data_IF_425429710019
#
_entry.id   IF_425429710019
#
_cell.length_a   1.000
_cell.length_b   1.000
_cell.length_c   1.000
_cell.angle_alpha   90.00
_cell.angle_beta   90.00
_cell.angle_gamma   90.00
#
_symmetry.space_group_name_H-M   'P 1'
#
loop_
_entity.id
_entity.type
_entity.pdbx_description
1 polymer ?
#
# COMPACT_ATOMS: atom_id res chain seq x y z
N UNK A 1 -27.46 -9.07 12.36
CA UNK A 1 -26.74 -9.07 11.26
C UNK A 1 -25.52 -9.52 11.67
N UNK A 2 -24.82 -11.02 11.22
CA UNK A 2 -23.54 -11.43 11.53
C UNK A 2 -22.36 -10.56 10.82
N UNK A 3 -21.42 -9.37 11.49
CA UNK A 3 -20.48 -9.15 10.72
C UNK A 3 -19.53 -10.10 10.50
N UNK A 4 -19.61 -10.65 9.33
CA UNK A 4 -18.66 -11.87 8.85
C UNK A 4 -17.08 -10.78 9.07
N UNK A 5 -16.61 -11.67 9.73
CA UNK A 5 -15.28 -11.14 9.74
C UNK A 5 -14.52 -11.84 8.42
N UNK A 6 -13.84 -10.45 7.67
CA UNK A 6 -12.90 -11.28 6.20
C UNK A 6 -11.71 -11.59 7.54
N UNK A 7 -10.98 -12.68 7.21
CA UNK A 7 -9.73 -13.16 7.62
C UNK A 7 -9.32 -12.47 6.51
N UNK A 8 -7.76 -12.01 6.67
CA UNK A 8 -7.07 -11.58 5.26
C UNK A 8 -5.04 -10.88 6.39
N UNK A 9 -4.51 -10.34 5.19
CA UNK A 9 -3.08 -9.85 5.47
C UNK A 9 -3.65 -8.48 5.45
N UNK A 10 -2.94 -7.56 6.54
CA UNK A 10 -3.25 -5.96 6.70
C UNK A 10 -1.86 -5.73 6.28
N UNK A 11 -1.27 -4.81 5.17
CA UNK A 11 -0.12 -4.42 5.04
C UNK A 11 -0.07 -2.65 5.31
N UNK A 12 0.46 -2.71 6.28
CA UNK A 12 0.94 -1.63 6.68
C UNK A 12 2.14 -0.94 5.96
N UNK A 13 2.16 0.21 5.45
CA UNK A 13 3.52 1.02 5.23
C UNK A 13 4.01 2.33 4.99
N UNK A 14 5.15 2.13 4.98
CA UNK A 14 5.78 3.75 5.42
C UNK A 14 6.47 4.55 4.12
N UNK A 15 6.64 5.27 3.84
CA UNK A 15 7.20 6.53 2.64
C UNK A 15 8.22 6.12 3.12
N UNK A 16 9.20 6.44 4.06
CA UNK A 16 10.60 6.32 4.75
C UNK A 16 11.55 5.48 4.26
N UNK A 17 10.92 4.02 4.28
CA UNK A 17 11.75 3.03 4.03
C UNK A 17 11.83 2.19 2.60
N UNK A 18 10.62 3.03 1.62
CA UNK A 18 10.30 2.94 -0.13
C UNK A 18 11.97 2.86 -1.00
N UNK A 19 12.05 1.86 -1.38
CA UNK A 19 13.11 1.67 -2.38
C UNK A 19 13.26 2.77 -3.56
N UNK A 20 14.62 3.24 -3.37
CA UNK A 20 14.43 4.80 -4.45
C UNK A 20 14.01 6.12 -3.89
N UNK A 21 13.08 6.00 -2.56
CA UNK A 21 13.33 7.23 -1.71
C UNK A 21 14.65 7.55 -1.38
N UNK A 22 15.18 8.76 -1.69
CA UNK A 22 16.68 9.16 -1.30
C UNK A 22 16.52 10.56 -0.75
N UNK A 23 15.08 11.46 -1.00
CA UNK A 23 14.88 12.61 -0.41
C UNK A 23 13.84 12.91 0.51
N UNK A 24 13.54 13.61 1.11
CA UNK A 24 12.17 13.74 1.83
C UNK A 24 11.22 14.82 1.45
N UNK A 25 11.90 15.13 0.31
CA UNK A 25 10.34 16.07 -0.29
C UNK A 25 9.76 14.92 -1.28
N UNK A 26 10.09 13.56 -1.31
CA UNK A 26 9.33 12.45 -1.78
C UNK A 26 8.45 12.10 -0.69
N UNK A 27 8.50 12.14 0.79
CA UNK A 27 7.85 11.62 1.93
C UNK A 27 6.28 12.46 2.13
N UNK A 28 6.83 13.90 1.84
CA UNK A 28 5.85 14.87 2.59
C UNK A 28 4.60 15.26 1.85
N UNK A 29 3.60 14.56 2.25
CA UNK A 29 2.22 14.86 0.77
C UNK A 29 1.85 16.00 0.64
N UNK A 30 2.07 17.22 1.39
CA UNK A 30 2.25 18.23 0.47
C UNK A 30 3.02 18.94 -0.43
N UNK A 31 4.14 18.10 -0.63
CA UNK A 31 5.07 18.64 -1.67
C UNK A 31 4.68 17.60 -3.30
N UNK A 32 4.78 18.53 -4.31
CA UNK A 32 4.79 18.36 -5.50
C UNK A 32 5.47 16.85 -6.19
N UNK A 33 6.40 17.04 -4.98
CA UNK A 33 7.76 16.13 -5.73
C UNK A 33 6.62 13.96 -4.82
N UNK A 34 6.24 14.49 -4.02
CA UNK A 34 5.47 13.56 -2.98
C UNK A 34 4.30 13.04 -4.38
N UNK A 35 3.42 13.99 -4.77
CA UNK A 35 2.76 13.59 -5.56
C UNK A 35 2.69 13.38 -6.98
N UNK A 36 3.69 13.52 -7.43
CA UNK A 36 4.04 12.88 -8.86
C UNK A 36 5.44 11.69 -8.84
N UNK A 37 6.19 11.56 -7.48
CA UNK A 37 7.38 10.36 -7.69
C UNK A 37 7.40 9.46 -6.48
N UNK A 38 6.68 10.04 -5.28
CA UNK A 38 6.66 9.54 -4.45
C UNK A 38 6.19 8.53 -3.80
N UNK A 39 4.39 8.84 -4.24
CA UNK A 39 3.54 8.21 -4.10
C UNK A 39 3.37 6.96 -4.68
N UNK A 40 3.95 7.14 -5.61
CA UNK A 40 4.01 6.60 -7.16
C UNK A 40 4.88 4.86 -6.57
N UNK A 41 6.16 5.34 -6.29
CA UNK A 41 7.19 4.62 -5.78
C UNK A 41 6.32 3.42 -4.36
N UNK A 42 6.14 4.30 -3.55
CA UNK A 42 5.11 3.29 -2.67
C UNK A 42 4.04 2.64 -3.03
N UNK A 43 3.18 3.24 -3.91
CA UNK A 43 2.28 1.94 -4.53
C UNK A 43 3.06 1.03 -5.26
N UNK A 44 3.91 1.30 -6.18
CA UNK A 44 4.87 -0.05 -6.61
C UNK A 44 4.99 -1.39 -5.69
N UNK A 45 5.30 -0.60 -4.72
CA UNK A 45 6.03 -1.83 -4.00
C UNK A 45 4.71 -2.72 -2.88
N UNK A 46 3.70 -1.80 -2.50
CA UNK A 46 2.58 -2.48 -2.19
C UNK A 46 1.99 -3.38 -3.18
N UNK A 47 1.70 -2.84 -4.31
CA UNK A 47 1.63 -3.80 -5.46
C UNK A 47 2.41 -5.31 -5.77
N UNK A 48 3.43 -4.92 -5.56
CA UNK A 48 4.50 -6.16 -5.86
C UNK A 48 4.21 -7.09 -4.09
N UNK A 49 3.75 -6.48 -3.64
CA UNK A 49 3.84 -7.23 -1.92
C UNK A 49 2.10 -7.74 -2.24
N UNK A 50 1.44 -7.36 -2.37
CA UNK A 50 -0.03 -7.69 -2.60
C UNK A 50 -0.32 -8.73 -4.05
N UNK A 51 0.56 -8.75 -4.93
CA UNK A 51 0.55 -9.70 -5.89
C UNK A 51 1.13 -10.94 -5.58
N UNK A 52 2.19 -10.75 -4.71
CA UNK A 52 2.63 -11.81 -4.42
C UNK A 52 1.70 -12.69 -3.91
N UNK A 53 1.01 -12.30 -2.45
CA UNK A 53 -0.04 -12.59 -1.80
C UNK A 53 -0.87 -13.26 -2.23
N UNK A 54 -1.76 -12.37 -3.71
CA UNK A 54 -2.35 -12.96 -4.36
C UNK A 54 -2.03 -14.39 -5.21
N UNK A 55 -0.87 -14.14 -5.83
CA UNK A 55 -0.67 -15.21 -6.38
C UNK A 55 0.07 -16.63 -5.42
N UNK A 56 0.16 -16.35 -4.27
CA UNK A 56 0.10 -17.55 -3.15
C UNK A 56 -1.36 -17.77 -3.02
N UNK A 57 -2.56 -17.51 -3.05
CA UNK A 57 -3.59 -17.81 -2.89
C UNK A 57 -4.56 -17.10 -1.83
N UNK A 58 -3.79 -15.80 -1.72
CA UNK A 58 -4.33 -15.52 -0.18
C UNK A 58 -5.34 -14.12 -0.92
N UNK A 59 -6.56 -14.12 -0.96
CA UNK A 59 -7.52 -13.30 -1.59
C UNK A 59 -8.02 -11.87 -0.42
N UNK A 60 -7.72 -11.70 0.62
CA UNK A 60 -8.04 -11.19 1.46
C UNK A 60 -6.95 -10.21 1.82
N UNK A 61 -6.63 -8.90 0.75
CA UNK A 61 -5.17 -8.45 1.10
C UNK A 61 -5.68 -6.70 1.08
N UNK A 62 -5.64 -6.52 2.65
CA UNK A 62 -5.69 -5.25 2.69
C UNK A 62 -4.77 -3.95 2.93
N UNK A 63 -4.96 -3.00 2.77
CA UNK A 63 -3.79 -1.73 3.32
C UNK A 63 -4.22 -0.47 3.60
N UNK A 64 -3.02 -0.31 4.94
CA UNK A 64 -3.71 1.27 5.87
C UNK A 64 -2.82 1.93 5.29
N UNK A 65 -4.08 3.41 4.78
CA UNK A 65 -2.86 4.67 4.35
C UNK A 65 -4.21 5.52 5.48
N UNK A 66 -3.01 6.04 5.76
CA UNK A 66 -3.63 7.76 6.42
C UNK A 66 -4.58 7.39 7.80
N UNK A 67 -4.73 5.99 8.39
CA UNK A 67 -5.91 5.57 9.14
C UNK A 67 -7.45 4.68 8.62
N UNK A 68 -7.22 5.23 7.17
CA UNK A 68 -7.88 4.29 6.47
C UNK A 68 -7.62 2.85 5.90
N UNK A 69 -8.39 2.06 6.24
CA UNK A 69 -8.31 0.52 5.84
C UNK A 69 -8.91 0.49 4.50
N UNK A 70 -8.09 0.15 3.08
CA UNK A 70 -8.85 -0.36 2.28
C UNK A 70 -8.68 -1.44 1.87
N UNK A 71 -9.80 -2.69 0.97
CA UNK A 71 -9.31 -3.67 0.20
C UNK A 71 -8.88 -3.92 -1.19
N UNK A 72 -7.61 -4.19 -1.26
CA UNK A 72 -6.67 -4.17 -2.31
C UNK A 72 -7.78 -4.94 -3.79
N UNK A 73 -8.37 -4.16 -4.41
CA UNK A 73 -9.51 -4.80 -5.32
C UNK A 73 -8.64 -4.90 -6.64
N UNK A 74 -8.11 -5.65 -7.09
CA UNK A 74 -7.23 -6.16 -8.41
C UNK A 74 -6.08 -5.26 -8.59
N UNK A 75 -5.06 -6.27 -9.04
CA UNK A 75 -3.79 -5.83 -9.01
C UNK A 75 -3.84 -6.02 -10.75
N UNK A 76 -4.00 -4.87 -11.58
CA UNK A 76 -3.63 -5.36 -13.25
C UNK A 76 -2.35 -5.66 -13.33
#
# INVERSE_FOLDING_TARGET
>A
MSTKEKKGILILSDMEGVAGIADKRLVSPDNVFWEHYGRALLTEEINVVASTLYHRGIKGTFLLCNGNVKEVLDIC
#
